data_IF_111131259791
#
_entry.id   IF_111131259791
#
_cell.length_a   1.000
_cell.length_b   1.000
_cell.length_c   1.000
_cell.angle_alpha   90.00
_cell.angle_beta   90.00
_cell.angle_gamma   90.00
#
_symmetry.space_group_name_H-M   'P 1'
#
loop_
_entity.id
_entity.type
_entity.pdbx_description
1 polymer ?
#
# COMPACT_ATOMS: atom_id res chain seq x y z
N UNK A 1 -5.89 3.65 -33.22
CA UNK A 1 -6.27 4.47 -32.13
C UNK A 1 -5.45 4.79 -31.07
N UNK A 2 -4.63 5.23 -30.75
CA UNK A 2 -3.85 5.03 -29.45
C UNK A 2 -5.05 5.95 -28.50
N UNK A 3 -5.35 4.58 -27.72
CA UNK A 3 -5.88 5.28 -26.32
C UNK A 3 -4.95 6.47 -25.41
N UNK A 4 -5.12 7.49 -25.54
CA UNK A 4 -4.15 8.09 -24.27
C UNK A 4 -4.70 8.00 -23.31
N UNK A 5 -5.08 6.91 -22.21
CA UNK A 5 -5.18 7.41 -21.19
C UNK A 5 -4.29 8.21 -20.07
N UNK A 6 -5.48 9.23 -19.86
CA UNK A 6 -5.15 10.56 -19.22
C UNK A 6 -4.62 9.79 -17.67
N UNK A 7 -4.09 9.37 -17.20
CA UNK A 7 -3.42 9.28 -15.91
C UNK A 7 -3.81 10.43 -15.29
N UNK A 8 -5.42 10.71 -14.77
CA UNK A 8 -5.70 11.41 -13.68
C UNK A 8 -5.38 10.83 -12.51
N UNK A 9 -4.11 11.67 -11.91
CA UNK A 9 -3.86 11.26 -10.91
C UNK A 9 -4.55 10.71 -9.78
N UNK A 10 -4.83 9.54 -9.43
CA UNK A 10 -5.60 9.05 -8.28
C UNK A 10 -4.54 9.51 -7.23
N UNK A 11 -5.64 10.05 -6.52
CA UNK A 11 -5.02 10.29 -5.13
C UNK A 11 -4.34 9.23 -4.29
N UNK A 12 -3.09 9.22 -3.97
CA UNK A 12 -2.49 7.99 -3.31
C UNK A 12 -2.40 8.76 -1.64
N UNK A 13 -2.92 7.45 -1.16
CA UNK A 13 -2.68 7.70 0.72
C UNK A 13 -1.26 7.76 0.80
N UNK A 14 -0.72 8.53 1.54
CA UNK A 14 0.50 8.19 2.31
C UNK A 14 0.61 8.16 3.70
N UNK A 15 0.63 7.72 4.83
CA UNK A 15 0.99 7.99 6.05
C UNK A 15 2.19 8.43 6.40
N UNK A 16 2.80 9.04 7.16
CA UNK A 16 3.51 9.82 8.20
C UNK A 16 4.05 8.44 9.04
N UNK A 17 5.18 8.11 9.38
CA UNK A 17 5.51 6.69 10.12
C UNK A 17 6.54 7.43 11.03
N UNK A 18 6.86 6.53 11.67
CA UNK A 18 8.36 6.30 12.75
C UNK A 18 8.10 4.83 12.77
N UNK A 19 9.66 4.91 12.29
CA UNK A 19 10.62 2.98 12.52
C UNK A 19 10.88 3.57 14.29
N UNK A 20 10.85 3.00 15.21
CA UNK A 20 11.47 3.22 16.51
C UNK A 20 11.98 1.82 16.72
N UNK A 21 13.55 2.00 16.77
CA UNK A 21 14.62 1.18 17.04
C UNK A 21 14.09 0.49 18.40
N UNK A 22 13.85 -1.50 19.00
CA UNK A 22 13.62 -1.53 20.40
C UNK A 22 14.83 -1.38 20.83
N UNK A 23 15.82 -1.02 21.00
CA UNK A 23 17.17 -1.53 21.63
C UNK A 23 17.51 0.36 21.75
N UNK A 24 17.62 0.70 20.42
CA UNK A 24 17.67 2.14 20.84
C UNK A 24 17.29 3.03 21.40
N UNK A 25 16.03 2.95 20.86
CA UNK A 25 14.62 4.23 20.78
C UNK A 25 15.06 4.93 19.81
N UNK A 26 16.08 4.58 18.95
CA UNK A 26 16.16 5.81 17.55
C UNK A 26 15.30 5.54 16.31
N UNK A 27 14.53 6.69 16.35
CA UNK A 27 13.48 7.35 15.52
C UNK A 27 14.04 7.58 14.21
N UNK A 28 12.88 7.21 13.18
CA UNK A 28 13.30 7.33 11.96
C UNK A 28 12.08 7.63 11.32
N UNK A 29 11.71 8.44 10.48
CA UNK A 29 10.63 9.12 10.03
C UNK A 29 10.80 8.55 8.69
N UNK A 30 9.34 8.21 8.26
CA UNK A 30 9.29 7.20 6.29
C UNK A 30 7.88 7.69 6.41
N UNK A 31 7.73 7.86 5.18
CA UNK A 31 6.34 7.68 4.13
C UNK A 31 5.99 6.33 4.05
N UNK A 32 4.77 5.91 4.30
CA UNK A 32 4.57 4.40 4.34
C UNK A 32 3.28 4.72 3.09
N UNK A 33 3.20 4.53 1.78
CA UNK A 33 2.36 4.49 1.17
C UNK A 33 1.18 3.09 1.13
N UNK A 34 -0.28 3.43 1.35
CA UNK A 34 -1.05 2.36 1.39
C UNK A 34 -1.94 1.72 -0.38
N UNK A 35 -1.06 0.20 0.09
CA UNK A 35 -1.22 0.19 -1.44
C UNK A 35 -2.01 -1.52 -1.84
N UNK A 36 -3.70 -1.35 -1.62
CA UNK A 36 -4.16 -2.55 -1.54
C UNK A 36 -3.61 -3.63 -3.11
N UNK A 37 -2.96 -3.17 -4.01
CA UNK A 37 -2.31 -3.69 -4.78
C UNK A 37 -1.12 -4.60 -4.67
N UNK A 38 -0.79 -4.31 -3.55
CA UNK A 38 0.36 -4.91 -3.10
C UNK A 38 0.47 -5.87 -1.96
N UNK A 39 0.88 -7.26 -1.71
CA UNK A 39 0.77 -8.11 -1.12
C UNK A 39 1.74 -8.20 -0.01
N UNK A 40 1.89 -7.91 1.14
CA UNK A 40 2.80 -8.26 2.32
C UNK A 40 2.68 -6.19 2.88
N UNK A 41 4.00 -6.33 3.73
CA UNK A 41 4.50 -4.86 4.24
C UNK A 41 5.93 -4.97 3.83
N UNK A 42 5.85 -3.83 2.94
CA UNK A 42 7.51 -3.88 2.37
C UNK A 42 8.13 -2.47 2.54
N UNK A 43 9.44 -2.57 3.17
CA UNK A 43 10.43 -1.51 3.17
C UNK A 43 11.33 -1.18 1.82
N UNK A 44 11.98 -0.08 1.51
CA UNK A 44 12.59 0.11 0.71
C UNK A 44 14.06 -0.44 1.04
N UNK A 45 14.47 -1.23 -0.09
CA UNK A 45 16.57 -1.40 0.26
C UNK A 45 16.87 -0.54 0.18
N UNK A 46 17.14 0.48 -0.50
CA UNK A 46 17.67 1.77 -0.24
C UNK A 46 17.75 2.71 0.68
N UNK A 47 16.34 2.67 1.49
CA UNK A 47 15.41 3.78 2.95
C UNK A 47 16.53 2.17 4.08
N UNK A 48 16.31 1.11 3.84
CA UNK A 48 16.41 0.57 4.79
C UNK A 48 18.27 0.17 5.20
N UNK A 49 19.06 0.32 3.78
CA UNK A 49 20.44 0.54 3.80
C UNK A 49 21.24 2.10 4.24
N UNK A 50 20.30 2.99 3.76
CA UNK A 50 20.77 4.26 4.53
C UNK A 50 20.59 4.59 6.06
N UNK A 51 19.51 4.10 6.42
CA UNK A 51 18.82 4.20 7.95
C UNK A 51 19.95 2.95 8.76
N UNK A 52 20.19 1.79 8.39
CA UNK A 52 21.31 1.30 8.83
C UNK A 52 20.30 -0.01 9.78
N UNK A 53 19.10 -0.28 9.24
CA UNK A 53 18.27 -1.15 9.23
C UNK A 53 19.07 -2.53 9.95
N UNK A 54 18.80 -3.40 10.65
CA UNK A 54 19.08 -4.73 10.79
C UNK A 54 18.50 -5.62 9.65
N UNK A 55 18.99 -6.15 9.17
CA UNK A 55 17.83 -7.35 7.91
C UNK A 55 18.62 -8.29 8.33
N UNK A 56 18.06 -9.23 7.79
CA UNK A 56 17.52 -10.64 8.40
C UNK A 56 17.25 -11.38 7.06
N UNK A 57 17.88 -12.44 6.83
CA UNK A 57 17.90 -13.66 5.33
C UNK A 57 16.55 -13.95 5.66
N UNK A 58 16.01 -14.36 4.64
CA UNK A 58 14.53 -15.22 4.22
C UNK A 58 15.23 -16.68 3.85
N UNK A 59 14.59 -18.02 4.46
CA UNK A 59 14.79 -18.85 4.61
C UNK A 59 14.79 -19.44 3.22
N UNK A 60 13.46 -18.83 2.42
CA UNK A 60 12.88 -19.68 1.23
C UNK A 60 12.91 -17.91 0.16
N UNK A 61 13.78 -17.50 -0.14
CA UNK A 61 13.43 -16.21 -1.26
C UNK A 61 12.31 -16.84 -1.97
N UNK A 62 11.57 -15.32 -2.69
CA UNK A 62 10.20 -15.33 -2.97
C UNK A 62 10.73 -14.36 -4.28
N UNK A 63 10.27 -14.78 -5.61
CA UNK A 63 10.11 -13.23 -6.74
C UNK A 63 9.01 -12.23 -6.69
N UNK A 64 9.42 -11.02 -6.72
CA UNK A 64 8.41 -10.13 -6.47
C UNK A 64 7.67 -10.33 -7.79
N UNK A 65 6.39 -9.82 -7.91
CA UNK A 65 5.74 -10.43 -9.03
C UNK A 65 4.83 -8.90 -9.68
N UNK A 66 4.81 -8.75 -10.70
CA UNK A 66 4.03 -7.25 -11.25
C UNK A 66 2.20 -8.30 -11.95
N UNK A 67 1.68 -7.70 -11.17
CA UNK A 67 -0.01 -8.15 -11.07
C UNK A 67 -0.35 -8.28 -13.47
N UNK A 68 1.12 -7.63 -14.48
CA UNK A 68 0.87 -7.79 -15.38
C UNK A 68 1.74 -9.51 -15.79
N UNK A 69 2.08 -10.20 -15.02
CA UNK A 69 2.79 -11.16 -14.51
C UNK A 69 4.62 -11.32 -15.37
N UNK A 70 5.31 -9.87 -15.81
CA UNK A 70 6.37 -9.48 -15.61
C UNK A 70 7.33 -9.66 -14.15
N UNK A 71 8.62 -10.16 -14.87
CA UNK A 71 9.31 -10.56 -13.81
C UNK A 71 10.42 -8.78 -13.51
N UNK A 72 9.73 -8.44 -11.93
CA UNK A 72 10.51 -7.27 -12.03
C UNK A 72 12.06 -7.43 -11.93
N UNK A 73 12.75 -6.56 -12.90
CA UNK A 73 14.46 -6.62 -13.21
C UNK A 73 15.25 -6.81 -12.04
N UNK A 74 14.27 -6.52 -10.84
CA UNK A 74 15.15 -6.04 -9.55
C UNK A 74 15.26 -7.49 -8.27
N UNK A 75 14.10 -8.58 -8.68
CA UNK A 75 15.06 -9.85 -8.72
C UNK A 75 14.52 -10.67 -7.23
N UNK A 76 13.53 -10.48 -6.67
CA UNK A 76 13.55 -11.91 -5.43
C UNK A 76 13.30 -10.95 -4.12
N UNK A 77 13.11 -11.03 -2.77
CA UNK A 77 12.59 -10.86 -2.02
C UNK A 77 13.90 -11.54 -1.34
N UNK A 78 14.81 -11.28 -0.67
CA UNK A 78 15.80 -12.22 0.18
C UNK A 78 16.13 -11.81 1.77
N UNK A 79 15.75 -11.06 1.99
CA UNK A 79 15.84 -10.37 3.15
C UNK A 79 14.36 -9.57 3.75
N UNK A 80 14.12 -9.85 5.25
CA UNK A 80 13.58 -9.44 5.69
C UNK A 80 14.23 -8.35 6.96
N UNK A 81 12.93 -7.02 7.42
CA UNK A 81 13.25 -6.48 8.49
C UNK A 81 12.41 -6.59 9.70
N UNK A 82 12.70 -6.56 11.32
CA UNK A 82 11.33 -6.38 11.94
C UNK A 82 11.44 -4.61 12.97
N UNK A 83 10.77 -4.30 12.43
CA UNK A 83 10.77 -2.59 12.89
C UNK A 83 9.14 -2.50 13.45
N UNK A 84 9.41 -1.60 15.39
CA UNK A 84 8.08 -0.98 15.29
C UNK A 84 7.99 -0.14 14.66
N UNK A 85 6.70 -0.02 14.35
CA UNK A 85 6.14 0.99 13.17
C UNK A 85 4.98 1.76 13.92
N UNK A 86 5.16 3.00 14.25
CA UNK A 86 4.14 3.90 14.90
C UNK A 86 4.05 4.65 14.06
N UNK A 87 2.31 5.30 14.01
CA UNK A 87 1.89 6.21 13.26
C UNK A 87 0.52 7.26 14.07
N UNK A 88 1.34 8.11 13.89
CA UNK A 88 0.40 9.44 14.97
C UNK A 88 -0.80 9.84 14.13
N UNK A 89 -1.92 10.50 15.25
CA UNK A 89 -2.63 11.18 14.52
C UNK A 89 -2.45 13.00 14.32
N UNK A 90 -3.04 13.46 13.45
CA UNK A 90 -2.93 14.57 12.83
C UNK A 90 -2.40 15.32 14.18
N UNK A 91 -2.96 15.50 15.22
CA UNK A 91 -2.99 16.39 16.37
C UNK A 91 -1.95 15.97 17.46
N UNK A 92 -0.79 14.63 17.01
CA UNK A 92 0.17 14.08 17.59
C UNK A 92 -0.58 13.80 19.24
N UNK A 93 -1.62 13.54 19.12
CA UNK A 93 -1.71 13.36 20.09
C UNK A 93 -2.59 11.44 20.96
N UNK A 94 -2.73 10.85 19.59
CA UNK A 94 -2.87 9.39 19.73
C UNK A 94 -2.16 8.78 18.55
N UNK A 95 -2.29 7.42 18.62
CA UNK A 95 -1.11 6.88 18.17
C UNK A 95 -1.54 5.08 18.11
N UNK A 96 -0.91 4.87 16.80
CA UNK A 96 -1.04 2.93 16.68
C UNK A 96 0.54 3.11 16.60
N UNK A 97 0.78 1.61 17.02
CA UNK A 97 2.08 1.43 17.02
C UNK A 97 2.04 -0.26 17.30
N UNK A 98 2.90 -1.26 16.29
CA UNK A 98 2.89 -2.68 15.83
C UNK A 98 4.34 -2.89 15.98
N UNK A 99 4.55 -3.85 16.12
CA UNK A 99 6.14 -4.81 15.74
C UNK A 99 5.47 -5.28 14.51
N UNK A 100 6.02 -4.73 13.09
CA UNK A 100 5.78 -5.15 11.81
C UNK A 100 7.54 -6.19 10.96
N UNK A 101 6.64 -7.08 10.65
CA UNK A 101 8.18 -7.86 9.76
C UNK A 101 8.30 -7.01 8.28
N UNK A 102 9.02 -6.36 8.16
CA UNK A 102 8.99 -5.81 6.61
C UNK A 102 9.64 -6.61 5.14
N UNK A 103 9.01 -6.98 4.62
CA UNK A 103 10.10 -7.45 2.91
C UNK A 103 11.22 -6.60 2.78
N UNK A 104 11.97 -6.76 2.33
CA UNK A 104 13.29 -5.91 1.90
C UNK A 104 13.14 -5.87 0.58
N UNK A 105 12.74 -4.81 -0.39
CA UNK A 105 12.98 -4.73 -1.97
C UNK A 105 13.44 -3.52 -2.58
N UNK A 106 13.30 -3.59 -3.55
CA UNK A 106 13.48 -1.78 -4.70
C UNK A 106 11.77 -1.78 -4.55
N UNK A 107 11.35 -0.60 -4.29
CA UNK A 107 9.63 -0.04 -4.52
C UNK A 107 10.03 1.47 -5.32
N UNK A 108 11.01 1.49 -5.64
CA UNK A 108 11.07 2.86 -6.13
C UNK A 108 11.40 4.44 -5.54
N UNK A 109 10.20 5.07 -5.68
CA UNK A 109 10.66 6.59 -4.21
C UNK A 109 9.41 6.10 -3.42
N UNK A 110 9.25 4.73 -3.15
CA UNK A 110 8.50 5.02 -1.65
C UNK A 110 9.42 4.33 -0.78
N UNK A 111 8.89 4.95 0.69
CA UNK A 111 10.35 4.04 1.68
C UNK A 111 9.28 3.19 2.51
N UNK A 112 8.35 3.08 2.39
CA UNK A 112 7.23 1.53 3.08
C UNK A 112 5.91 1.52 2.05
N UNK A 113 5.27 0.27 1.58
CA UNK A 113 4.15 0.01 1.36
C UNK A 113 3.38 -0.48 2.27
N UNK A 114 2.39 -0.31 2.66
CA UNK A 114 1.33 -1.27 3.45
C UNK A 114 0.40 -2.01 2.22
N UNK A 115 0.42 -3.37 2.53
CA UNK A 115 -0.11 -4.15 1.67
C UNK A 115 -1.29 -4.62 1.72
N UNK A 116 -2.09 -5.61 1.48
CA UNK A 116 -3.46 -6.31 1.72
C UNK A 116 -2.75 -6.94 3.00
N UNK A 117 -1.93 -7.60 3.41
CA UNK A 117 -1.42 -8.29 4.61
C UNK A 117 -1.75 -6.90 6.07
N UNK A 118 -0.97 -6.09 6.17
CA UNK A 118 -1.70 -4.80 6.74
C UNK A 118 -3.37 -4.45 6.89
N UNK A 119 -3.62 -3.71 5.34
CA UNK A 119 -4.98 -3.66 5.03
C UNK A 119 -5.96 -4.61 5.52
N UNK A 120 -5.57 -5.82 5.94
CA UNK A 120 -6.73 -7.06 5.90
C UNK A 120 -6.67 -7.31 7.58
N UNK A 121 -5.45 -7.24 8.50
CA UNK A 121 -5.38 -7.45 9.43
C UNK A 121 -6.18 -5.97 10.37
N UNK A 122 -5.74 -5.00 9.87
CA UNK A 122 -6.33 -3.37 10.40
C UNK A 122 -7.86 -2.99 10.17
N UNK A 123 -7.82 -3.38 8.34
CA UNK A 123 -9.30 -3.16 7.64
C UNK A 123 -9.65 -1.37 8.31
N UNK A 124 -8.85 -0.51 8.18
CA UNK A 124 -8.74 0.72 8.40
C UNK A 124 -9.86 1.67 7.87
N UNK A 125 -10.81 2.58 8.13
CA UNK A 125 -11.69 3.53 7.73
C UNK A 125 -11.28 4.82 6.94
N UNK A 126 -10.95 4.29 5.59
CA UNK A 126 -10.89 5.20 4.62
C UNK A 126 -11.30 6.23 3.75
N UNK A 127 -11.21 7.62 4.16
CA UNK A 127 -11.99 8.12 2.91
C UNK A 127 -10.97 8.93 2.13
N UNK A 128 -11.15 8.50 1.05
CA UNK A 128 -10.31 8.63 -0.17
C UNK A 128 -10.37 10.35 -0.73
N UNK A 129 -11.80 10.50 -0.78
CA UNK A 129 -11.97 12.11 -0.72
C UNK A 129 -11.21 13.05 -0.07
N UNK A 130 -11.47 12.94 1.31
CA UNK A 130 -10.21 13.50 2.18
C UNK A 130 -9.19 13.12 2.31
N UNK A 131 -8.56 12.46 1.96
CA UNK A 131 -6.98 11.33 1.87
C UNK A 131 -7.11 11.25 3.68
N UNK A 132 -8.38 10.90 4.36
CA UNK A 132 -8.25 10.70 5.90
C UNK A 132 -8.33 8.63 6.19
N UNK A 133 -7.34 8.35 7.18
CA UNK A 133 -7.33 7.19 7.60
C UNK A 133 -7.28 7.05 9.42
N UNK A 134 -8.28 5.92 9.75
CA UNK A 134 -8.93 6.04 10.65
C UNK A 134 -8.44 4.58 11.38
N UNK A 135 -7.77 4.36 12.52
CA UNK A 135 -7.57 3.39 13.08
C UNK A 135 -8.82 2.68 13.73
N UNK A 136 -9.86 2.04 13.85
CA UNK A 136 -10.93 1.85 13.93
C UNK A 136 -11.11 0.31 14.58
N UNK A 137 -10.36 -0.72 14.28
CA UNK A 137 -10.13 -1.66 14.08
C UNK A 137 -8.87 -2.67 14.03
N UNK A 138 -8.06 -2.00 15.16
CA UNK A 138 -6.74 -2.57 15.39
C UNK A 138 -6.73 -4.01 16.32
N UNK A 139 -6.12 -5.13 15.66
CA UNK A 139 -6.26 -6.07 16.32
C UNK A 139 -5.38 -5.89 18.37
N UNK A 140 -5.38 -6.41 18.98
CA UNK A 140 -5.30 -6.07 20.91
C UNK A 140 -3.86 -6.45 20.66
N UNK A 141 -3.06 -7.06 19.71
CA UNK A 141 -1.39 -6.90 19.83
C UNK A 141 -0.95 -5.88 19.16
N UNK A 142 -1.98 -4.91 18.94
CA UNK A 142 -1.23 -3.22 18.53
C UNK A 142 -1.44 -2.17 19.99
N UNK A 143 -0.43 -1.54 20.09
CA UNK A 143 -0.58 -0.57 20.98
C UNK A 143 -1.09 0.64 21.06
N UNK A 144 -2.06 0.78 21.15
CA UNK A 144 -2.62 2.42 20.39
C UNK A 144 -3.26 2.59 21.75
N UNK A 145 -2.87 4.28 21.49
CA UNK A 145 -2.54 5.38 22.58
C UNK A 145 -3.89 6.93 22.39
N UNK A 146 -4.77 6.33 22.84
CA UNK A 146 -6.33 6.85 22.84
C UNK A 146 -6.73 6.35 21.85
N UNK A 147 -7.22 4.73 21.77
CA UNK A 147 -8.29 4.39 20.95
C UNK A 147 -9.65 4.71 20.44
N UNK A 148 -10.31 5.23 19.79
CA UNK A 148 -9.83 4.49 18.36
C UNK A 148 -8.59 5.61 17.88
N UNK A 149 -7.83 5.49 17.09
CA UNK A 149 -6.59 6.70 16.47
C UNK A 149 -7.63 7.13 15.23
N UNK A 150 -7.66 8.57 15.64
CA UNK A 150 -8.23 9.06 14.47
C UNK A 150 -7.82 10.04 13.40
N UNK A 151 -7.73 10.39 12.34
CA UNK A 151 -7.00 10.90 11.36
C UNK A 151 -5.82 11.29 11.51
N UNK A 152 -5.21 9.96 10.86
CA UNK A 152 -4.03 9.60 10.72
C UNK A 152 -2.80 10.42 10.43
N UNK A 153 -1.86 10.58 10.74
CA UNK A 153 -1.27 11.99 9.55
C UNK A 153 -0.80 11.38 8.42
N UNK A 154 -1.45 12.18 7.48
CA UNK A 154 -0.85 12.02 5.85
C UNK A 154 0.02 12.61 5.15
N UNK A 155 0.53 12.37 4.24
CA UNK A 155 1.39 13.42 3.37
C UNK A 155 0.44 14.27 1.93
N UNK A 156 0.23 15.17 2.54
CA UNK A 156 -0.58 16.21 1.83
C UNK A 156 0.03 16.60 0.51
N UNK A 157 -0.44 15.84 -0.47
CA UNK A 157 0.07 16.39 -1.93
C UNK A 157 -0.32 17.93 -1.87
N UNK A 158 0.72 18.73 -2.33
CA UNK A 158 0.29 20.39 -2.03
C UNK A 158 -1.33 20.50 -3.73
N UNK A 159 -1.84 21.04 -3.11
CA UNK A 159 -2.62 21.51 -3.99
C UNK A 159 -2.13 21.80 -5.37
N UNK A 160 -2.60 21.23 -6.76
CA UNK A 160 -2.34 21.79 -7.88
C UNK A 160 -2.90 23.47 -7.97
N UNK A 161 -2.65 24.35 -6.97
CA UNK A 161 -3.01 25.65 -7.67
C UNK A 161 -2.87 25.65 -9.15
N UNK A 162 -3.54 25.71 -9.98
CA UNK A 162 -4.45 25.62 -11.45
C UNK A 162 -4.28 27.59 -11.29
N UNK A 163 -3.02 27.80 -11.52
CA UNK A 163 -3.28 29.00 -12.04
C UNK A 163 -3.83 29.43 -13.17
N UNK A 164 -5.15 30.71 -13.10
CA UNK A 164 -5.58 30.63 -14.39
C UNK A 164 -5.76 31.48 -15.33
N UNK A 165 -3.83 31.71 -15.22
CA UNK A 165 -3.74 32.94 -16.12
C UNK A 165 -2.31 32.38 -17.08
N UNK A 166 -1.83 31.34 -16.53
CA UNK A 166 -0.76 30.78 -16.84
C UNK A 166 -0.72 29.13 -17.83
N UNK A 167 -1.00 29.97 -19.63
CA UNK A 167 -0.97 28.37 -20.59
C UNK A 167 0.16 27.68 -20.37
N UNK A 168 0.89 27.83 -19.67
CA UNK A 168 2.10 27.38 -19.60
C UNK A 168 2.42 26.48 -17.58
N UNK A 169 2.57 25.24 -18.11
CA UNK A 169 3.22 24.25 -17.28
C UNK A 169 4.25 24.89 -16.72
N UNK A 170 4.77 25.08 -15.70
CA UNK A 170 6.16 24.96 -15.26
C UNK A 170 6.53 23.66 -13.75
N UNK A 171 6.67 22.96 -14.64
CA UNK A 171 7.50 21.58 -13.64
C UNK A 171 8.55 21.58 -13.30
N UNK A 172 8.57 22.19 -11.76
CA UNK A 172 9.73 22.35 -11.01
C UNK A 172 9.96 20.90 -10.16
N UNK A 173 10.97 19.86 -10.35
CA UNK A 173 10.89 18.82 -10.08
C UNK A 173 11.30 17.93 -10.91
N UNK A 174 12.31 17.33 -10.80
CA UNK A 174 12.70 16.27 -12.21
C UNK A 174 11.82 15.20 -12.15
N UNK A 175 11.74 14.98 -13.76
CA UNK A 175 11.11 13.83 -14.42
C UNK A 175 11.91 12.53 -14.71
N UNK A 176 11.61 11.58 -14.37
CA UNK A 176 11.96 10.32 -14.75
C UNK A 176 10.69 9.15 -13.72
N UNK A 177 9.35 8.88 -14.01
CA UNK A 177 8.65 7.81 -13.44
C UNK A 177 8.13 6.76 -14.00
N UNK A 178 9.11 5.87 -14.29
CA UNK A 178 8.12 4.10 -14.68
C UNK A 178 7.79 3.80 -13.61
N UNK A 179 6.80 3.98 -13.91
CA UNK A 179 5.71 3.02 -12.91
C UNK A 179 4.57 2.34 -13.87
N UNK A 180 4.69 1.34 -14.50
CA UNK A 180 3.41 0.55 -14.93
C UNK A 180 1.95 0.25 -14.44
N UNK A 181 1.08 0.92 -15.52
CA UNK A 181 0.25 1.14 -15.12
C UNK A 181 -1.01 -0.40 -14.64
N UNK A 182 -1.37 -0.33 -13.78
CA UNK A 182 -2.58 -1.91 -13.75
C UNK A 182 -4.15 -1.60 -13.65
N UNK A 183 -4.58 -0.31 -14.28
CA UNK A 183 -5.86 0.27 -14.31
C UNK A 183 -6.49 -0.73 -15.28
N UNK A 184 -6.08 -1.21 -16.35
CA UNK A 184 -6.65 -1.31 -17.22
C UNK A 184 -7.28 -3.24 -18.00
N UNK A 185 -6.47 -3.94 -16.89
CA UNK A 185 -6.80 -5.51 -17.40
C UNK A 185 -7.93 -5.97 -15.84
N UNK A 186 -8.01 -5.37 -15.24
CA UNK A 186 -9.19 -5.17 -13.90
C UNK A 186 -10.49 -4.56 -14.69
N UNK A 187 -10.79 -4.19 -15.59
CA UNK A 187 -11.58 -3.54 -16.22
C UNK A 187 -12.07 -4.29 -17.53
N UNK A 188 -11.28 -5.12 -17.91
CA UNK A 188 -11.78 -5.86 -18.93
C UNK A 188 -12.31 -7.31 -18.18
N UNK A 189 -11.79 -8.01 -16.80
CA UNK A 189 -11.69 -9.03 -16.53
C UNK A 189 -13.54 -9.04 -16.10
N UNK A 190 -14.03 -7.50 -15.60
CA UNK A 190 -15.10 -7.85 -15.01
C UNK A 190 -16.44 -7.43 -16.65
N UNK A 191 -16.40 -7.77 -17.52
CA UNK A 191 -17.10 -7.77 -18.59
C UNK A 191 -17.49 -9.31 -19.15
N UNK A 192 -16.63 -10.14 -18.87
CA UNK A 192 -16.38 -11.65 -19.30
C UNK A 192 -16.81 -12.77 -17.97
N UNK A 193 -17.25 -12.39 -16.78
CA UNK A 193 -17.64 -13.18 -16.13
C UNK A 193 -19.28 -13.23 -16.90
N UNK A 194 -19.79 -14.82 -16.78
CA UNK A 194 -20.97 -15.05 -17.34
C UNK A 194 -21.98 -14.42 -15.99
N UNK A 195 -23.32 -13.21 -16.78
CA UNK A 195 -24.40 -13.01 -15.32
C UNK A 195 -24.80 -14.48 -15.02
N UNK A 196 -24.77 -15.02 -13.80
CA UNK A 196 -25.86 -16.00 -13.51
C UNK A 196 -27.02 -15.20 -13.24
N UNK A 197 -27.87 -15.34 -14.22
CA UNK A 197 -29.60 -15.55 -14.10
C UNK A 197 -30.37 -16.26 -12.99
N UNK A 198 -30.79 -16.18 -11.91
CA UNK A 198 -31.68 -16.87 -11.20
C UNK A 198 -32.33 -17.52 -11.29
N UNK A 199 -32.66 -18.65 -12.22
CA UNK A 199 -33.70 -19.69 -12.71
C UNK A 199 -33.09 -21.24 -13.28
N UNK A 200 -31.88 -21.59 -12.24
CA UNK A 200 -31.78 -22.92 -12.36
C UNK A 200 -31.23 -23.99 -11.19
N UNK A 201 -32.87 -23.75 -10.18
CA UNK A 201 -33.08 -24.71 -9.16
C UNK A 201 -34.40 -25.86 -9.59
N UNK A 202 -33.95 -27.17 -10.33
CA UNK A 202 -34.16 -28.06 -10.57
C UNK A 202 -34.17 -28.86 -11.69
N UNK A 203 -33.68 -29.93 -11.72
CA UNK A 203 -33.30 -31.48 -12.26
C UNK A 203 -32.45 -31.93 -12.92
N UNK A 204 -31.65 -32.41 -11.15
CA UNK A 204 -30.77 -33.64 -11.34
C UNK A 204 -31.06 -34.07 -9.72
N UNK A 205 -32.41 -35.29 -9.60
CA UNK A 205 -32.70 -35.88 -8.95
C UNK A 205 -33.42 -37.05 -9.84
N UNK A 206 -32.99 -37.66 -10.49
CA UNK A 206 -33.77 -39.16 -11.14
C UNK A 206 -32.61 -39.67 -11.67
N UNK A 207 -32.70 -40.90 -11.53
CA UNK A 207 -31.47 -41.98 -11.95
C UNK A 207 -30.27 -42.39 -11.23
N UNK A 208 -30.50 -43.19 -10.31
CA UNK A 208 -29.40 -44.63 -10.07
C UNK A 208 -30.48 -45.55 -9.42
N UNK A 209 -31.13 -46.81 -10.60
CA UNK A 209 -31.30 -47.88 -9.92
C UNK A 209 -30.74 -49.05 -11.18
N UNK A 210 -29.97 -49.95 -10.31
CA UNK A 210 -29.47 -50.92 -10.58
C UNK A 210 -29.15 -51.55 -9.54
#
# INVERSE_FOLDING_TARGET
MSAITRNKQIPSITLKTELIGKITGRKIDANALIDSGAEGIIINSQFAQRNQLTLLPIKNPFPVRNVDGSENTMGWVREYTIQNLRIYSRDNKAYHEEQAEFYVTDIGDHDIILGTDWLEEHNPDIDWSDSRVDMTRCPETCITAKPPVLHLKTKTLKPIVIDPRTHHKEYQGDVVEFLFDLSTEIQKKRQSLPKMTTGEIRSQNDGNRT
#
